data_IF_091786695809
#
_entry.id   IF_091786695809
#
_cell.length_a   1.000
_cell.length_b   1.000
_cell.length_c   1.000
_cell.angle_alpha   90.00
_cell.angle_beta   90.00
_cell.angle_gamma   90.00
#
_symmetry.space_group_name_H-M   'P 1'
#
loop_
_entity.id
_entity.type
_entity.pdbx_description
1 polymer ?
#
# COMPACT_ATOMS: atom_id res chain seq x y z
N UNK A 1 24.22 4.27 10.07
CA UNK A 1 24.21 4.24 9.09
C UNK A 1 25.33 3.04 8.86
N UNK A 2 26.36 3.13 9.50
CA UNK A 2 27.35 2.11 9.49
C UNK A 2 27.13 0.72 9.54
N UNK A 3 26.28 0.99 10.81
CA UNK A 3 25.65 -0.71 11.55
C UNK A 3 24.73 -1.61 10.40
N UNK A 4 23.62 -0.13 9.24
CA UNK A 4 23.37 -0.92 8.15
C UNK A 4 24.63 -1.80 7.12
N UNK A 5 25.20 -0.91 6.97
CA UNK A 5 26.43 -1.10 5.99
C UNK A 5 26.49 -2.95 6.52
N UNK A 6 27.06 -3.03 7.71
CA UNK A 6 27.90 -3.97 7.97
C UNK A 6 26.69 -5.14 8.78
N UNK A 7 24.84 -5.02 8.62
CA UNK A 7 24.67 -6.02 9.13
C UNK A 7 23.50 -6.75 7.78
N UNK A 8 23.48 -5.71 7.02
CA UNK A 8 22.30 -5.69 5.85
C UNK A 8 23.06 -7.18 5.38
N UNK A 9 24.09 -7.20 4.33
CA UNK A 9 24.72 -8.38 3.69
C UNK A 9 24.27 -9.33 4.19
N UNK A 10 24.53 -9.61 5.68
CA UNK A 10 24.51 -10.80 6.69
C UNK A 10 22.79 -11.03 7.00
N UNK A 11 22.23 -10.61 6.89
CA UNK A 11 20.86 -10.80 7.33
C UNK A 11 20.16 -11.04 5.82
N UNK A 12 20.75 -10.53 4.50
CA UNK A 12 20.45 -10.39 3.14
C UNK A 12 20.66 -12.12 2.77
N UNK A 13 21.70 -12.56 2.87
CA UNK A 13 22.01 -13.82 2.63
C UNK A 13 21.14 -14.80 3.53
N UNK A 14 20.97 -14.73 4.67
CA UNK A 14 20.26 -15.43 5.47
C UNK A 14 18.96 -15.94 4.92
N UNK A 15 17.92 -14.68 4.82
CA UNK A 15 16.96 -14.69 3.96
C UNK A 15 17.10 -15.45 2.45
N UNK A 16 18.37 -15.08 1.59
CA UNK A 16 18.52 -15.67 0.30
C UNK A 16 18.28 -17.68 0.50
N UNK A 17 19.26 -17.42 1.50
CA UNK A 17 19.45 -18.58 2.01
C UNK A 17 18.02 -19.64 1.98
N UNK A 18 17.18 -18.94 2.56
CA UNK A 18 15.70 -19.68 3.59
C UNK A 18 14.79 -19.43 2.36
N UNK A 19 14.66 -18.59 1.34
CA UNK A 19 13.49 -18.49 0.58
C UNK A 19 13.56 -18.79 -0.21
N UNK A 20 15.13 -18.02 -1.66
CA UNK A 20 15.90 -18.10 -2.62
C UNK A 20 16.96 -18.76 -2.80
N UNK A 21 17.16 -19.80 -2.76
CA UNK A 21 18.32 -20.40 -2.69
C UNK A 21 19.41 -20.08 -3.56
N UNK A 22 18.43 -20.12 -4.82
CA UNK A 22 19.57 -20.36 -6.37
C UNK A 22 19.89 -18.90 -6.58
N UNK A 23 19.98 -17.75 -5.59
CA UNK A 23 20.49 -16.68 -6.15
C UNK A 23 21.90 -16.59 -5.43
N UNK A 24 22.22 -17.53 -4.41
CA UNK A 24 23.40 -17.75 -4.27
C UNK A 24 24.17 -18.66 -5.45
N UNK A 25 23.67 -18.97 -6.38
CA UNK A 25 24.66 -19.68 -7.46
C UNK A 25 25.96 -18.59 -7.92
N UNK A 26 26.59 -18.44 -8.77
CA UNK A 26 27.15 -17.73 -9.66
C UNK A 26 26.55 -17.19 -10.93
N UNK A 27 25.61 -17.86 -11.69
CA UNK A 27 24.61 -17.07 -12.49
C UNK A 27 23.61 -15.87 -12.10
N UNK A 28 23.74 -15.88 -10.70
CA UNK A 28 22.74 -14.57 -10.32
C UNK A 28 23.85 -13.88 -9.26
N UNK A 29 24.68 -13.58 -9.10
CA UNK A 29 26.10 -12.90 -8.92
C UNK A 29 25.50 -11.46 -9.03
N UNK A 30 25.33 -10.80 -9.86
CA UNK A 30 24.93 -9.51 -10.63
C UNK A 30 23.39 -9.29 -9.54
N UNK A 31 22.45 -9.58 -10.15
CA UNK A 31 21.42 -9.52 -9.56
C UNK A 31 21.43 -9.78 -7.79
N UNK A 32 22.45 -10.58 -7.33
CA UNK A 32 22.43 -10.23 -5.57
C UNK A 32 22.93 -9.04 -5.65
N UNK A 33 24.11 -8.42 -6.28
CA UNK A 33 24.74 -7.50 -5.61
C UNK A 33 24.02 -6.18 -5.92
N UNK A 34 22.94 -6.13 -7.15
CA UNK A 34 22.14 -5.12 -7.03
C UNK A 34 20.96 -5.14 -6.21
N UNK A 35 20.75 -6.43 -5.72
CA UNK A 35 19.40 -6.68 -4.67
C UNK A 35 19.94 -5.90 -3.11
N UNK A 36 21.32 -6.16 -3.15
CA UNK A 36 21.90 -5.90 -1.54
C UNK A 36 22.32 -4.59 -2.00
N UNK A 37 22.66 -3.78 -2.73
CA UNK A 37 22.66 -2.18 -3.11
C UNK A 37 21.31 -1.52 -2.71
N UNK A 38 20.48 -1.84 -3.42
CA UNK A 38 19.23 -1.53 -3.67
C UNK A 38 18.52 -1.55 -1.70
N UNK A 39 18.55 -2.86 -1.08
CA UNK A 39 18.29 -2.60 0.37
C UNK A 39 19.02 -2.07 1.33
N UNK A 40 20.48 -1.67 1.13
CA UNK A 40 21.46 -0.91 1.89
C UNK A 40 20.84 0.34 1.60
N UNK A 41 20.88 0.69 0.35
CA UNK A 41 20.46 2.09 -0.07
C UNK A 41 18.84 2.65 0.59
N UNK A 42 17.96 2.10 0.61
CA UNK A 42 16.53 1.55 0.97
C UNK A 42 16.41 1.70 2.35
N UNK A 43 17.66 1.14 3.40
CA UNK A 43 17.51 0.88 4.95
C UNK A 43 18.22 2.26 5.40
N UNK A 44 18.77 3.13 4.70
CA UNK A 44 19.78 3.89 5.02
C UNK A 44 18.92 5.52 5.06
N UNK A 45 17.97 5.34 3.90
CA UNK A 45 17.15 6.68 3.87
C UNK A 45 16.07 6.22 4.30
N UNK A 46 15.65 5.12 5.15
CA UNK A 46 14.53 4.91 5.98
C UNK A 46 14.86 5.26 7.13
N UNK A 47 16.43 4.82 7.55
CA UNK A 47 16.72 5.29 9.00
C UNK A 47 16.80 6.89 8.79
N UNK A 48 17.21 7.45 8.08
CA UNK A 48 17.22 8.90 8.12
C UNK A 48 15.32 9.51 7.69
N UNK A 49 14.52 8.79 7.56
CA UNK A 49 13.27 9.63 7.60
C UNK A 49 12.53 9.11 9.14
N UNK A 50 13.17 8.14 9.66
CA UNK A 50 12.66 7.94 10.93
C UNK A 50 13.57 8.92 12.20
N UNK A 51 14.68 9.24 11.67
CA UNK A 51 15.69 10.20 12.33
C UNK A 51 14.80 11.50 12.21
N UNK A 52 14.49 11.93 11.12
CA UNK A 52 13.52 13.48 10.76
C UNK A 52 12.50 13.35 11.21
N UNK A 53 11.82 12.70 11.53
CA UNK A 53 10.80 12.42 12.38
C UNK A 53 10.35 12.23 13.24
N UNK A 54 11.73 12.00 14.27
CA UNK A 54 11.78 11.52 15.15
C UNK A 54 10.83 10.44 15.73
N UNK A 55 10.62 9.38 15.30
CA UNK A 55 9.33 8.59 14.68
C UNK A 55 9.74 7.25 15.60
N UNK A 56 8.92 6.46 16.01
CA UNK A 56 8.76 5.32 16.77
C UNK A 56 8.56 4.46 15.91
N UNK A 57 9.34 2.92 15.60
CA UNK A 57 8.81 1.71 14.92
C UNK A 57 7.78 0.95 16.03
N UNK A 58 6.43 0.95 16.22
CA UNK A 58 5.60 0.69 17.00
C UNK A 58 5.74 -1.10 17.11
N UNK A 59 5.25 -0.85 15.36
CA UNK A 59 5.18 -2.67 14.80
C UNK A 59 5.60 -3.01 14.12
N UNK A 60 5.81 -4.29 13.03
CA UNK A 60 6.13 -4.26 11.91
C UNK A 60 5.10 -5.46 11.60
N UNK A 61 4.14 -5.51 10.24
CA UNK A 61 4.25 -7.21 9.65
C UNK A 61 2.35 -7.58 10.43
N UNK A 62 1.99 -6.54 10.58
CA UNK A 62 0.43 -6.97 11.67
C UNK A 62 -0.73 -6.84 10.50
N UNK A 63 -1.53 -7.87 11.15
CA UNK A 63 -2.94 -8.39 10.73
C UNK A 63 -3.62 -7.13 11.44
N UNK A 64 -4.59 -6.46 10.20
CA UNK A 64 -5.83 -5.94 10.02
C UNK A 64 -6.91 -6.18 9.97
N UNK A 65 -8.03 -5.89 10.10
CA UNK A 65 -9.54 -6.44 9.81
C UNK A 65 -10.55 -5.34 10.21
N UNK A 66 -11.54 -4.93 9.44
CA UNK A 66 -12.68 -4.41 9.18
C UNK A 66 -13.63 -4.38 8.10
N UNK A 67 -14.67 -3.94 7.76
CA UNK A 67 -15.67 -4.05 6.61
C UNK A 67 -15.55 -2.39 6.05
N UNK A 68 -16.17 -2.71 4.76
CA UNK A 68 -15.94 -1.63 3.65
C UNK A 68 -17.77 -2.28 3.02
N UNK A 69 -18.64 -1.12 3.21
CA UNK A 69 -20.14 -1.46 3.06
C UNK A 69 -20.61 -2.65 3.13
N UNK A 70 -20.42 -3.18 4.77
CA UNK A 70 -20.98 -4.75 5.17
C UNK A 70 -20.30 -5.90 5.06
N UNK A 71 -19.43 -5.33 4.12
CA UNK A 71 -17.93 -6.54 3.18
C UNK A 71 -17.01 -6.72 4.33
N UNK A 72 -16.61 -7.51 4.94
CA UNK A 72 -15.08 -7.96 5.76
C UNK A 72 -14.38 -7.38 4.82
N UNK A 73 -13.29 -6.62 5.08
CA UNK A 73 -12.32 -6.73 4.55
C UNK A 73 -10.71 -7.02 5.40
N UNK A 74 -9.83 -7.67 5.42
CA UNK A 74 -8.86 -7.87 6.08
C UNK A 74 -7.27 -7.09 4.96
N UNK A 75 -6.32 -6.76 5.62
CA UNK A 75 -4.92 -7.02 5.43
C UNK A 75 -3.92 -6.92 6.07
N UNK A 76 -2.56 -7.30 5.70
CA UNK A 76 -1.39 -7.07 6.56
C UNK A 76 -0.61 -5.97 6.04
N UNK A 77 0.18 -4.25 7.34
CA UNK A 77 0.06 -3.35 7.02
C UNK A 77 1.99 -4.05 7.31
N UNK A 78 2.78 -2.81 6.56
CA UNK A 78 3.80 -3.57 6.84
C UNK A 78 4.82 -3.10 7.76
N UNK A 79 4.06 -1.80 8.69
CA UNK A 79 5.10 -0.77 9.54
C UNK A 79 3.78 0.04 10.38
N UNK A 80 3.77 -0.03 11.46
CA UNK A 80 3.32 1.16 12.56
C UNK A 80 4.43 2.17 13.08
N UNK A 81 4.12 3.14 13.04
CA UNK A 81 5.03 4.64 13.58
C UNK A 81 4.20 4.98 14.12
N UNK A 82 4.52 5.80 15.95
CA UNK A 82 4.55 6.62 16.68
C UNK A 82 5.23 7.79 16.40
N UNK A 83 4.51 9.05 16.05
CA UNK A 83 5.27 10.18 15.77
C UNK A 83 5.50 10.94 17.27
N UNK A 84 6.33 11.85 17.50
CA UNK A 84 6.36 12.30 18.77
C UNK A 84 4.93 13.22 19.58
N UNK A 85 4.36 13.52 18.29
CA UNK A 85 3.00 13.62 19.28
C UNK A 85 2.19 13.02 19.78
N UNK A 86 2.37 11.57 19.39
CA UNK A 86 1.42 10.39 19.81
C UNK A 86 0.55 9.99 18.60
N UNK A 87 0.81 10.56 17.30
CA UNK A 87 -0.08 10.58 15.82
C UNK A 87 0.34 8.66 15.78
N UNK A 88 -0.50 8.20 15.43
CA UNK A 88 0.10 6.77 14.59
C UNK A 88 -0.02 6.89 13.14
N UNK A 89 1.27 6.33 12.32
CA UNK A 89 1.05 6.00 10.99
C UNK A 89 1.38 5.19 10.61
N UNK A 90 0.95 3.97 9.65
CA UNK A 90 0.49 2.74 8.68
C UNK A 90 0.85 3.12 7.79
N UNK A 91 2.21 2.62 7.77
CA UNK A 91 2.84 2.23 6.53
C UNK A 91 3.26 1.16 5.71
N UNK A 92 3.46 1.37 4.19
CA UNK A 92 3.10 0.46 3.80
C UNK A 92 4.09 0.64 2.23
N UNK A 93 5.13 -0.18 2.56
CA UNK A 93 6.38 -0.64 1.71
C UNK A 93 6.45 -0.52 -0.10
N UNK A 94 6.73 0.14 -0.73
CA UNK A 94 6.23 -0.21 -2.07
C UNK A 94 7.96 -0.42 -2.99
N UNK A 95 8.10 -1.60 -3.51
CA UNK A 95 9.31 -1.36 -4.47
C UNK A 95 9.04 -0.53 -5.92
N UNK A 96 8.88 0.88 -5.45
CA UNK A 96 8.21 1.51 -7.02
C UNK A 96 9.02 3.36 -6.90
N UNK A 97 8.93 3.83 -7.76
CA UNK A 97 9.08 5.53 -7.42
C UNK A 97 7.79 6.10 -6.72
N UNK A 98 7.93 7.19 -6.24
CA UNK A 98 7.11 7.88 -5.70
C UNK A 98 5.64 8.28 -6.50
N UNK A 99 6.36 8.86 -8.14
CA UNK A 99 5.76 9.74 -9.24
C UNK A 99 4.22 9.63 -9.42
N UNK A 100 4.16 7.82 -9.72
CA UNK A 100 2.56 7.54 -10.13
C UNK A 100 1.92 7.19 -8.56
N UNK A 101 2.38 7.13 -7.54
CA UNK A 101 1.92 6.59 -6.06
C UNK A 101 1.26 8.14 -5.73
N UNK A 102 2.23 9.03 -5.89
CA UNK A 102 1.57 10.65 -5.45
C UNK A 102 0.45 10.85 -6.06
N UNK A 103 0.32 10.97 -7.55
CA UNK A 103 -0.65 11.23 -8.88
C UNK A 103 -1.76 10.25 -8.30
N UNK A 104 -1.98 8.89 -7.94
CA UNK A 104 -2.83 8.09 -7.14
C UNK A 104 -3.41 8.33 -5.98
N UNK A 105 -2.80 9.03 -5.03
CA UNK A 105 -3.34 9.40 -3.96
C UNK A 105 -3.70 11.17 -4.07
N UNK A 106 -3.00 11.73 -4.61
CA UNK A 106 -3.50 13.29 -4.76
C UNK A 106 -4.41 13.28 -6.22
N UNK A 107 -5.06 12.32 -6.77
CA UNK A 107 -6.37 12.11 -7.40
C UNK A 107 -7.32 11.68 -6.78
N UNK A 108 -7.09 10.58 -5.90
CA UNK A 108 -8.45 10.04 -4.57
C UNK A 108 -8.57 8.56 -5.50
N UNK A 109 -7.14 8.26 -6.18
CA UNK A 109 -7.65 6.87 -6.31
C UNK A 109 -7.12 5.31 -5.62
N UNK A 110 -6.16 5.76 -4.44
CA UNK A 110 -5.48 5.06 -3.90
C UNK A 110 -6.52 4.96 -2.70
N UNK A 111 -7.23 3.35 -2.94
CA UNK A 111 -7.51 2.95 -1.55
C UNK A 111 -7.17 1.57 -0.81
N UNK A 112 -5.90 1.25 -1.20
CA UNK A 112 -4.81 0.44 -0.38
C UNK A 112 -4.40 1.02 1.18
N UNK A 113 -4.03 1.98 1.34
CA UNK A 113 -3.76 2.61 2.33
C UNK A 113 -4.81 2.97 3.25
N UNK A 114 -5.86 4.17 2.74
CA UNK A 114 -6.82 4.21 2.86
C UNK A 114 -8.03 2.86 3.37
N UNK A 115 -8.09 2.26 3.14
CA UNK A 115 -8.81 1.00 3.70
C UNK A 115 -8.00 0.35 5.19
N UNK A 116 -6.91 0.96 5.47
CA UNK A 116 -5.82 0.53 6.67
C UNK A 116 -6.30 1.55 7.60
N UNK A 117 -6.70 2.81 7.88
CA UNK A 117 -7.67 3.66 8.42
C UNK A 117 -9.07 3.16 8.81
N UNK A 118 -9.63 2.03 7.86
CA UNK A 118 -11.07 1.75 8.29
C UNK A 118 -10.97 0.33 8.97
N UNK A 119 -9.77 -0.21 9.37
CA UNK A 119 -9.40 -1.53 9.92
C UNK A 119 -8.92 -1.37 11.16
N UNK A 120 -8.60 -2.41 12.24
CA UNK A 120 -8.55 -2.38 13.88
C UNK A 120 -7.59 -3.31 13.73
N UNK A 121 -6.43 -3.65 14.71
CA UNK A 121 -5.76 -4.86 15.04
C UNK A 121 -6.77 -5.67 15.86
N UNK A 122 -6.83 -7.00 15.15
CA UNK A 122 -7.63 -7.97 16.20
C UNK A 122 -6.82 -8.59 17.15
N UNK A 123 -7.44 -9.02 18.44
CA UNK A 123 -6.75 -8.91 19.52
C UNK A 123 -7.89 -9.90 20.40
N UNK A 124 -7.04 -11.42 20.44
CA UNK A 124 -7.23 -12.61 20.92
C UNK A 124 -6.94 -13.28 22.22
N UNK A 125 -7.24 -13.99 22.91
CA UNK A 125 -6.51 -15.12 23.59
C UNK A 125 -4.81 -15.46 23.34
N UNK A 126 -4.57 -15.44 22.44
CA UNK A 126 -2.84 -15.69 22.14
C UNK A 126 -2.41 -14.70 20.77
N UNK A 127 -3.12 -13.27 21.59
CA UNK A 127 -2.27 -12.27 21.36
C UNK A 127 -1.12 -11.96 22.20
N UNK A 128 0.07 -11.38 21.44
CA UNK A 128 0.88 -10.94 22.48
C UNK A 128 1.05 -9.98 22.54
N UNK A 129 2.28 -9.73 23.75
CA UNK A 129 1.98 -8.05 23.88
C UNK A 129 2.59 -6.72 22.53
N UNK A 130 3.39 -7.76 21.53
CA UNK A 130 3.33 -6.87 20.66
C UNK A 130 2.46 -6.46 19.73
N UNK A 131 1.13 -6.89 19.93
CA UNK A 131 0.15 -7.03 19.11
C UNK A 131 -1.20 -6.05 20.22
N UNK A 132 -1.02 -5.78 21.45
CA UNK A 132 -1.43 -5.27 22.15
C UNK A 132 -0.88 -4.08 21.93
N UNK A 133 0.40 -3.90 22.36
CA UNK A 133 1.05 -2.74 21.97
C UNK A 133 0.31 -1.50 20.79
N UNK A 134 0.34 -2.79 19.42
CA UNK A 134 0.00 -2.14 18.05
C UNK A 134 -1.20 -1.34 18.47
N UNK A 135 -2.06 -2.32 18.70
CA UNK A 135 -3.54 -2.04 18.74
C UNK A 135 -4.05 -0.73 19.68
N UNK A 136 -3.31 -0.74 21.18
CA UNK A 136 -3.06 0.52 22.25
C UNK A 136 -2.70 1.87 21.11
N UNK A 137 -1.70 1.53 20.24
CA UNK A 137 -1.14 2.80 19.57
C UNK A 137 -2.40 3.37 18.80
N UNK A 138 -2.74 2.52 18.01
CA UNK A 138 -4.11 2.76 17.04
C UNK A 138 -5.14 3.21 17.67
N UNK A 139 -5.78 3.13 18.54
CA UNK A 139 -6.91 3.07 19.53
C UNK A 139 -6.63 4.69 20.62
N UNK A 140 -5.64 4.98 20.81
CA UNK A 140 -4.97 6.00 21.69
C UNK A 140 -5.43 7.10 21.15
N UNK A 141 -5.32 7.22 19.62
CA UNK A 141 -5.52 8.58 18.75
C UNK A 141 -6.88 8.95 18.82
N UNK A 142 -7.57 9.87 18.79
CA UNK A 142 -8.57 10.07 18.65
C UNK A 142 -9.50 10.08 17.07
N UNK A 143 -8.73 10.26 16.40
CA UNK A 143 -8.65 10.45 14.43
C UNK A 143 -8.38 8.40 14.35
N UNK A 144 -8.35 8.58 12.88
CA UNK A 144 -8.05 7.36 12.30
C UNK A 144 -6.59 7.67 12.42
N UNK A 145 -5.78 6.43 12.05
CA UNK A 145 -4.33 6.59 12.16
C UNK A 145 -4.13 7.55 10.44
N UNK A 146 -2.67 7.88 10.20
CA UNK A 146 -2.55 8.96 9.24
C UNK A 146 -1.67 7.76 8.84
N UNK A 147 -1.66 7.75 6.68
CA UNK A 147 -0.77 6.54 6.24
C UNK A 147 -0.12 7.41 5.29
N UNK A 148 0.70 6.30 5.14
CA UNK A 148 1.84 6.67 4.35
C UNK A 148 2.42 5.28 3.36
N UNK A 149 2.91 5.88 2.35
CA UNK A 149 3.92 5.16 1.39
C UNK A 149 5.29 5.20 1.56
N UNK A 150 6.26 4.54 1.51
CA UNK A 150 7.58 4.40 1.53
C UNK A 150 8.00 3.68 0.56
N UNK A 151 8.30 4.77 -0.48
CA UNK A 151 8.88 3.88 -1.81
C UNK A 151 10.13 4.07 -2.09
N UNK A 152 11.06 2.93 -1.99
CA UNK A 152 11.68 1.90 -2.04
C UNK A 152 12.82 2.32 -2.91
N UNK A 153 12.48 2.69 -4.26
CA UNK A 153 13.50 2.76 -5.38
C UNK A 153 14.34 4.41 -5.41
N UNK A 154 13.28 5.21 -4.88
CA UNK A 154 13.55 7.05 -4.43
C UNK A 154 13.69 7.75 -3.19
N UNK A 155 13.26 6.39 -2.54
CA UNK A 155 13.26 6.49 -0.83
C UNK A 155 12.35 7.71 -0.07
N UNK A 156 11.16 8.22 -0.94
CA UNK A 156 10.35 9.15 -0.33
C UNK A 156 9.02 8.92 0.53
N UNK A 157 8.90 9.38 1.27
CA UNK A 157 7.73 8.73 2.23
C UNK A 157 6.48 9.83 2.11
N UNK A 158 5.38 9.45 0.77
CA UNK A 158 4.07 10.11 0.75
C UNK A 158 3.21 10.03 2.27
N UNK A 159 3.27 10.96 2.78
CA UNK A 159 2.09 11.15 4.08
C UNK A 159 1.02 11.96 3.76
N UNK A 160 0.16 10.80 4.26
CA UNK A 160 -1.29 11.58 4.37
C UNK A 160 -1.97 11.42 5.75
N UNK A 161 -2.80 12.16 6.35
CA UNK A 161 -3.85 12.85 7.53
C UNK A 161 -2.60 13.30 8.54
N UNK A 162 -1.48 13.86 8.52
CA UNK A 162 -0.80 14.65 9.42
C UNK A 162 -0.71 15.96 8.70
N UNK A 163 -1.03 17.34 9.68
CA UNK A 163 -1.14 18.36 9.18
C UNK A 163 0.58 19.02 9.56
N UNK A 164 0.73 20.13 9.20
CA UNK A 164 2.10 21.07 9.40
C UNK A 164 3.21 20.20 9.80
N UNK A 165 3.64 19.16 9.05
CA UNK A 165 4.63 18.46 9.10
C UNK A 165 6.38 19.30 8.00
N UNK A 166 6.52 20.24 8.48
CA UNK A 166 7.47 20.85 7.68
C UNK A 166 9.00 19.80 8.01
N UNK A 167 8.99 19.21 6.71
CA UNK A 167 10.15 17.93 6.88
C UNK A 167 10.69 17.70 5.58
N UNK A 168 12.04 18.23 5.09
CA UNK A 168 12.18 17.69 4.04
C UNK A 168 12.34 16.52 3.16
N UNK A 169 12.57 15.01 4.20
CA UNK A 169 12.41 13.76 4.00
C UNK A 169 11.12 13.41 3.47
N UNK A 170 10.20 14.34 3.78
CA UNK A 170 8.59 13.80 3.53
C UNK A 170 7.78 14.65 2.65
N UNK A 171 6.86 14.11 2.27
CA UNK A 171 5.87 14.99 1.66
C UNK A 171 4.86 14.70 1.94
N UNK A 172 3.69 15.67 2.00
CA UNK A 172 3.28 15.72 1.86
C UNK A 172 1.50 15.79 1.49
N UNK A 173 0.94 14.57 1.42
CA UNK A 173 -0.53 14.52 -0.25
C UNK A 173 -1.58 14.84 1.01
N UNK A 174 -2.34 16.26 0.91
CA UNK A 174 -3.36 16.53 1.51
C UNK A 174 -4.28 15.70 0.68
N UNK A 175 -6.06 15.65 1.01
CA UNK A 175 -7.18 15.90 0.39
C UNK A 175 -7.72 13.90 0.74
N UNK A 176 -8.60 13.67 0.20
CA UNK A 176 -9.51 12.30 0.55
C UNK A 176 -8.31 11.53 -0.53
N UNK A 177 -7.70 10.77 -0.31
CA UNK A 177 -6.51 9.92 -1.16
C UNK A 177 -7.10 8.59 -1.65
N UNK A 178 -8.65 8.78 -1.36
CA UNK A 178 -9.54 7.57 -2.08
C UNK A 178 -11.03 8.16 -2.69
N UNK A 179 -11.34 9.06 -2.55
CA UNK A 179 -12.65 9.28 -3.22
C UNK A 179 -13.03 8.82 -3.99
N UNK A 180 -12.35 9.37 -5.11
CA UNK A 180 -12.62 7.97 -6.50
C UNK A 180 -13.04 6.67 -6.38
N UNK A 181 -11.69 6.39 -5.57
CA UNK A 181 -12.13 4.58 -5.78
C UNK A 181 -13.21 3.94 -5.01
N UNK A 182 -13.55 4.69 -3.80
CA UNK A 182 -14.34 4.07 -2.98
C UNK A 182 -15.97 4.65 -3.60
N UNK A 183 -16.18 5.73 -4.51
CA UNK A 183 -17.54 6.36 -5.15
C UNK A 183 -17.61 5.02 -6.14
N UNK A 184 -16.50 5.08 -6.74
CA UNK A 184 -16.50 3.39 -8.02
C UNK A 184 -17.07 2.50 -7.40
N UNK A 185 -16.13 1.72 -6.22
CA UNK A 185 -16.76 0.69 -6.02
C UNK A 185 -18.32 0.34 -5.15
N UNK A 186 -18.76 1.76 -4.52
CA UNK A 186 -19.72 2.03 -4.19
C UNK A 186 -21.29 1.58 -5.08
N UNK A 187 -20.98 2.48 -6.39
CA UNK A 187 -21.43 2.46 -7.46
C UNK A 187 -21.46 0.88 -8.34
N UNK A 188 -20.26 0.27 -8.12
CA UNK A 188 -20.22 -1.15 -8.49
C UNK A 188 -21.31 -2.34 -7.53
N UNK A 189 -20.89 -2.03 -6.65
CA UNK A 189 -22.21 -3.05 -5.47
C UNK A 189 -23.36 -2.57 -5.23
N UNK A 190 -23.61 -1.28 -5.60
CA UNK A 190 -24.90 -0.95 -6.17
C UNK A 190 -25.50 -1.77 -7.44
N UNK A 191 -24.82 -1.85 -8.29
CA UNK A 191 -25.25 -2.36 -9.45
C UNK A 191 -25.18 -3.93 -9.33
N UNK A 192 -23.79 -4.33 -8.68
CA UNK A 192 -24.49 -5.77 -8.52
C UNK A 192 -25.61 -6.67 -7.59
N UNK A 193 -25.93 -5.72 -6.58
CA UNK A 193 -27.16 -5.59 -5.81
C UNK A 193 -28.41 -5.47 -6.73
N UNK A 194 -28.32 -4.68 -7.52
CA UNK A 194 -29.59 -4.34 -8.74
C UNK A 194 -29.41 -5.49 -9.22
N UNK A 195 -28.79 -6.67 -9.64
CA UNK A 195 -29.06 -7.58 -10.75
C UNK A 195 -27.96 -7.41 -11.81
N UNK A 196 -27.04 -5.87 -11.79
CA UNK A 196 -26.40 -5.88 -12.93
C UNK A 196 -24.91 -5.92 -12.86
N UNK A 197 -24.52 -6.58 -13.83
CA UNK A 197 -23.03 -6.64 -14.40
C UNK A 197 -22.48 -6.04 -14.85
N UNK A 198 -21.72 -4.64 -14.71
CA UNK A 198 -21.25 -3.90 -15.55
C UNK A 198 -19.63 -4.40 -15.96
N UNK A 199 -19.49 -4.41 -16.54
CA UNK A 199 -17.76 -5.01 -17.49
C UNK A 199 -16.89 -3.52 -17.74
N UNK A 200 -16.05 -3.63 -17.90
CA UNK A 200 -15.12 -2.25 -18.31
C UNK A 200 -14.85 -2.15 -19.99
N UNK A 201 -15.08 -0.79 -20.49
CA UNK A 201 -14.87 -0.78 -21.58
C UNK A 201 -13.95 -0.82 -21.89
N UNK A 202 -13.45 -0.56 -23.43
CA UNK A 202 -11.87 -0.29 -23.72
C UNK A 202 -11.69 1.51 -23.16
N UNK A 203 -13.20 2.30 -23.30
CA UNK A 203 -12.46 4.05 -22.86
C UNK A 203 -12.63 3.63 -21.47
N UNK A 204 -13.04 2.67 -21.09
CA UNK A 204 -12.86 2.97 -19.47
C UNK A 204 -11.17 2.63 -18.83
N UNK A 205 -10.51 1.80 -19.41
CA UNK A 205 -9.03 1.59 -19.70
C UNK A 205 -8.30 2.33 -19.66
N UNK A 206 -8.81 3.34 -21.05
CA UNK A 206 -8.10 4.76 -21.38
C UNK A 206 -8.20 5.87 -20.35
N UNK A 207 -9.58 6.05 -19.69
CA UNK A 207 -9.68 6.61 -18.72
C UNK A 207 -9.26 6.00 -17.56
N UNK A 208 -9.07 5.25 -16.73
CA UNK A 208 -7.99 5.03 -15.77
C UNK A 208 -7.16 5.15 -16.40
N UNK A 209 -6.10 4.83 -17.00
CA UNK A 209 -4.65 5.35 -17.50
C UNK A 209 -4.95 6.38 -16.47
N UNK A 210 -5.15 7.65 -18.00
CA UNK A 210 -5.35 9.08 -18.00
C UNK A 210 -5.82 9.74 -16.53
N UNK A 211 -6.93 9.34 -15.65
CA UNK A 211 -7.25 10.00 -14.50
C UNK A 211 -6.85 9.50 -13.30
N UNK A 212 -6.62 8.08 -13.65
CA UNK A 212 -6.25 7.47 -11.94
C UNK A 212 -4.43 7.35 -11.55
N UNK A 213 -3.85 7.66 -12.86
CA UNK A 213 -2.24 7.11 -13.05
C UNK A 213 -2.41 5.63 -12.76
N UNK A 214 -3.14 4.49 -13.15
CA UNK A 214 -3.26 3.18 -13.05
C UNK A 214 -3.11 2.73 -14.48
N UNK A 215 -2.08 1.55 -14.92
CA UNK A 215 -1.77 0.66 -15.59
C UNK A 215 -2.52 -0.26 -15.88
N UNK A 216 -2.99 -0.51 -16.98
CA UNK A 216 -4.41 -1.78 -17.24
C UNK A 216 -3.19 -2.76 -18.05
N UNK A 217 -2.03 -2.58 -17.80
CA UNK A 217 -1.03 -3.41 -18.40
C UNK A 217 -0.87 -4.89 -18.79
N UNK A 218 -1.22 -5.37 -17.28
CA UNK A 218 -1.47 -6.46 -17.17
C UNK A 218 -2.37 -7.11 -17.23
N UNK A 219 -3.72 -6.70 -17.75
CA UNK A 219 -5.00 -7.07 -18.15
C UNK A 219 -4.98 -7.06 -19.74
N UNK A 220 -4.44 -6.17 -20.25
CA UNK A 220 -4.13 -6.23 -21.82
C UNK A 220 -3.89 -6.83 -22.81
N UNK A 221 -2.40 -8.07 -22.36
CA UNK A 221 -2.01 -9.12 -22.61
C UNK A 221 -2.67 -10.07 -22.15
N UNK A 222 -3.77 -10.00 -21.50
CA UNK A 222 -4.60 -11.35 -21.07
C UNK A 222 -5.52 -12.05 -22.04
N UNK A 223 -5.65 -13.14 -23.04
CA UNK A 223 -6.51 -13.09 -23.77
C UNK A 223 -7.70 -13.41 -23.14
N UNK A 224 -8.12 -13.51 -21.99
CA UNK A 224 -9.09 -13.82 -20.98
C UNK A 224 -9.86 -12.42 -20.78
N UNK A 225 -9.14 -11.74 -20.61
CA UNK A 225 -9.66 -10.18 -19.83
C UNK A 225 -10.00 -9.82 -21.54
N UNK A 226 -9.33 -9.75 -22.29
CA UNK A 226 -9.78 -9.54 -23.95
C UNK A 226 -11.11 -9.73 -24.61
N UNK A 227 -11.17 -10.86 -23.93
CA UNK A 227 -12.66 -10.93 -24.47
C UNK A 227 -13.62 -11.25 -23.42
N UNK A 228 -13.50 -10.58 -22.15
CA UNK A 228 -14.56 -9.73 -21.35
C UNK A 228 -14.53 -8.31 -21.29
N UNK A 229 -13.75 -7.55 -22.11
CA UNK A 229 -13.82 -6.37 -22.76
C UNK A 229 -14.79 -5.62 -23.81
N UNK A 230 -15.75 -4.72 -23.41
CA UNK A 230 -16.88 -4.57 -23.56
C UNK A 230 -16.41 -3.56 -25.00
N UNK A 231 -17.11 -4.04 -26.00
CA UNK A 231 -17.12 -2.74 -27.28
C UNK A 231 -17.82 -1.61 -26.50
N UNK A 232 -17.55 -0.62 -26.67
CA UNK A 232 -18.35 0.44 -25.82
C UNK A 232 -19.22 1.00 -26.53
N UNK A 233 -20.15 -0.01 -27.76
CA UNK A 233 -21.30 -0.10 -28.50
C UNK A 233 -22.01 -0.53 -27.94
N UNK A 234 -21.54 -2.03 -27.29
CA UNK A 234 -22.08 -3.08 -26.71
C UNK A 234 -23.17 -2.84 -25.30
N UNK A 235 -24.73 -2.88 -25.69
CA UNK A 235 -25.97 -2.80 -24.35
C UNK A 235 -25.24 -3.67 -23.29
N UNK A 236 -25.55 -2.94 -22.07
CA UNK A 236 -25.42 -3.14 -20.24
C UNK A 236 -25.74 -4.53 -20.37
N UNK A 237 -25.03 -5.59 -19.96
CA UNK A 237 -25.70 -6.86 -19.61
C UNK A 237 -26.34 -6.76 -18.24
N UNK A 238 -27.77 -7.06 -18.67
CA UNK A 238 -28.44 -6.69 -17.15
C UNK A 238 -29.08 -8.48 -16.70
N UNK A 239 -28.60 -9.03 -15.62
CA UNK A 239 -29.37 -10.62 -15.42
C UNK A 239 -30.33 -10.10 -14.49
N UNK A 240 -32.04 -10.21 -15.18
CA UNK A 240 -32.71 -10.33 -14.31
C UNK A 240 -33.35 -11.46 -13.77
N UNK A 241 -33.53 -12.14 -12.53
CA UNK A 241 -34.12 -13.42 -11.92
C UNK A 241 -35.38 -13.60 -12.51
N UNK A 242 -35.27 -14.63 -13.52
CA UNK A 242 -36.80 -14.98 -13.68
C UNK A 242 -37.20 -16.45 -12.61
#
# INVERSE_FOLDING_TARGET
LEQIEAEVPRLLLDRIRAIAPFLQTSAWTVERNMLETEIIKSAKHWSLVLKSLDAEIVGNEFWLGGSLFDHPIHGKADCLLRLPNGQPVVVDYKKSSSGNRRDRLQKGWDLQVDLYRRMEVRIDDRSGDAVIRIAETLTSWPTPPAVAYHTLNDGNLLLNGVDDLDNAEVELVGGDIAKNAVSLISARFKALKAGRLETNTTADAKSFQKSAALSTYALEDSPLIAAFMRDDTAPSVSFTDD
#
